data_IF_598309916898
#
_entry.id   IF_598309916898
#
_cell.length_a   1.000
_cell.length_b   1.000
_cell.length_c   1.000
_cell.angle_alpha   90.00
_cell.angle_beta   90.00
_cell.angle_gamma   90.00
#
_symmetry.space_group_name_H-M   'P 1'
#
loop_
_entity.id
_entity.type
_entity.pdbx_description
1 polymer ?
#
# COMPACT_ATOMS: atom_id res chain seq x y z
N UNK A 1 -17.89 -0.85 0.10
CA UNK A 1 -17.25 -0.19 -0.75
C UNK A 1 -17.55 -0.09 -2.19
N UNK A 2 -18.24 0.80 -2.53
CA UNK A 2 -18.89 0.84 -4.17
C UNK A 2 -17.66 0.77 -5.27
N UNK A 3 -17.95 0.19 -6.17
CA UNK A 3 -16.72 0.07 -7.60
C UNK A 3 -16.06 1.35 -7.70
N UNK A 4 -17.06 2.55 -7.62
CA UNK A 4 -16.99 3.99 -7.74
C UNK A 4 -15.52 4.31 -7.15
N UNK A 5 -15.61 3.87 -6.08
CA UNK A 5 -14.86 4.81 -4.69
C UNK A 5 -13.85 3.34 -4.61
N UNK A 6 -13.68 2.24 -4.97
CA UNK A 6 -12.64 1.37 -5.57
C UNK A 6 -11.58 2.23 -7.01
N UNK A 7 -12.31 2.66 -7.96
CA UNK A 7 -11.74 3.22 -9.05
C UNK A 7 -11.09 4.19 -8.85
N UNK A 8 -11.43 5.26 -7.57
CA UNK A 8 -11.11 6.28 -7.43
C UNK A 8 -10.17 6.22 -6.81
N UNK A 9 -9.75 5.57 -5.88
CA UNK A 9 -8.40 5.34 -5.24
C UNK A 9 -7.24 4.24 -6.23
N UNK A 10 -7.88 3.31 -7.08
CA UNK A 10 -6.92 3.29 -8.37
C UNK A 10 -6.16 4.00 -8.90
N UNK A 11 -7.11 4.99 -9.60
CA UNK A 11 -6.52 6.06 -9.97
C UNK A 11 -5.66 6.80 -9.53
N UNK A 12 -5.70 7.90 -8.14
CA UNK A 12 -4.79 8.15 -7.33
C UNK A 12 -3.56 7.02 -6.89
N UNK A 13 -3.80 6.17 -6.55
CA UNK A 13 -2.60 5.10 -6.47
C UNK A 13 -1.71 4.94 -8.06
N UNK A 14 -2.04 5.48 -9.25
CA UNK A 14 -1.56 5.19 -10.42
C UNK A 14 -0.86 6.73 -10.45
N UNK A 15 -1.49 7.68 -10.13
CA UNK A 15 -0.93 9.06 -10.07
C UNK A 15 0.08 9.43 -9.24
N UNK A 16 0.35 8.64 -7.73
CA UNK A 16 0.97 8.38 -6.69
C UNK A 16 2.55 7.74 -7.00
N UNK A 17 1.79 6.83 -7.86
CA UNK A 17 3.06 5.93 -8.53
C UNK A 17 3.81 6.55 -9.34
N UNK A 18 3.10 7.05 -10.52
CA UNK A 18 3.89 7.58 -11.22
C UNK A 18 4.70 8.91 -11.05
N UNK A 19 4.20 10.07 -10.09
CA UNK A 19 5.40 10.73 -9.10
C UNK A 19 6.39 10.20 -8.18
N UNK A 20 6.43 9.33 -7.56
CA UNK A 20 7.38 8.73 -6.88
C UNK A 20 8.38 8.11 -7.54
N UNK A 21 7.66 7.59 -8.92
CA UNK A 21 9.13 7.38 -9.92
C UNK A 21 9.46 8.21 -10.50
N UNK A 22 8.74 9.43 -11.06
CA UNK A 22 9.40 10.66 -11.52
C UNK A 22 10.64 11.42 -10.38
N UNK A 23 10.39 10.98 -9.12
CA UNK A 23 11.14 11.65 -7.95
C UNK A 23 12.65 11.11 -7.83
N UNK A 24 12.42 9.34 -7.68
CA UNK A 24 13.07 8.54 -7.81
C UNK A 24 14.48 8.71 -9.07
N UNK A 25 13.62 8.81 -10.38
CA UNK A 25 14.63 8.87 -11.43
C UNK A 25 15.23 10.02 -11.31
N UNK A 26 14.77 11.43 -10.68
CA UNK A 26 15.12 12.84 -10.71
C UNK A 26 16.61 12.50 -9.41
N UNK A 27 16.19 12.00 -8.91
CA UNK A 27 17.26 11.92 -7.45
C UNK A 27 18.35 10.69 -7.69
N UNK A 28 18.10 9.82 -8.36
CA UNK A 28 19.02 9.01 -9.03
C UNK A 28 20.00 9.32 -9.46
N UNK A 29 19.68 10.24 -10.49
CA UNK A 29 20.23 10.82 -11.68
C UNK A 29 21.31 12.21 -10.63
N UNK A 30 20.74 12.46 -9.60
CA UNK A 30 21.77 13.53 -8.59
C UNK A 30 22.66 12.92 -7.49
N UNK A 31 21.91 11.63 -7.45
CA UNK A 31 23.17 10.68 -6.72
C UNK A 31 24.51 10.25 -7.60
N UNK A 32 24.33 9.99 -8.77
CA UNK A 32 25.11 9.71 -10.27
C UNK A 32 26.27 11.33 -10.10
N UNK A 33 25.67 11.89 -10.18
CA UNK A 33 26.28 13.41 -10.40
C UNK A 33 27.25 13.54 -9.04
N UNK A 34 26.43 13.30 -8.32
CA UNK A 34 27.80 13.71 -6.85
C UNK A 34 28.74 12.52 -6.42
N UNK A 35 28.18 11.72 -6.64
CA UNK A 35 29.47 10.41 -6.80
C UNK A 35 30.09 10.33 -7.51
N UNK A 36 30.21 10.81 -9.03
CA UNK A 36 31.15 11.03 -9.90
C UNK A 36 32.16 12.15 -9.35
N UNK A 37 31.68 13.06 -8.44
CA UNK A 37 32.72 14.35 -8.33
C UNK A 37 32.97 13.89 -6.92
N UNK A 38 32.70 13.33 -6.39
CA UNK A 38 33.52 12.75 -5.25
C UNK A 38 34.15 11.81 -5.21
N UNK A 39 34.03 10.54 -6.70
CA UNK A 39 35.35 9.75 -7.04
C UNK A 39 36.52 10.99 -7.67
N UNK A 40 35.96 11.90 -8.42
CA UNK A 40 36.53 12.59 -9.18
C UNK A 40 38.03 13.61 -8.16
N UNK A 41 37.12 14.38 -7.24
CA UNK A 41 37.95 14.61 -6.30
C UNK A 41 38.94 13.49 -5.70
N UNK A 42 38.43 12.14 -5.10
CA UNK A 42 39.46 11.14 -4.42
C UNK A 42 40.45 10.89 -5.22
N UNK A 43 40.25 10.87 -6.71
CA UNK A 43 41.08 10.54 -7.99
C UNK A 43 42.56 11.58 -7.87
N UNK A 44 41.82 12.81 -7.74
CA UNK A 44 42.67 13.91 -8.05
C UNK A 44 43.78 14.12 -6.07
N UNK A 45 43.33 13.80 -5.21
CA UNK A 45 44.15 14.00 -4.23
C UNK A 45 45.01 12.65 -4.58
N UNK A 46 44.73 11.36 -4.30
CA UNK A 46 45.66 10.44 -5.10
C UNK A 46 46.39 10.23 -5.67
N UNK A 47 46.58 10.92 -6.60
CA UNK A 47 47.60 11.51 -7.48
C UNK A 47 48.51 12.20 -7.03
N UNK A 48 48.13 13.20 -6.20
CA UNK A 48 48.97 14.13 -4.91
C UNK A 48 49.70 13.49 -4.02
N UNK A 49 49.52 11.63 -3.55
CA UNK A 49 49.78 10.72 -2.96
C UNK A 49 49.41 10.79 -1.29
N UNK A 50 47.86 11.52 -1.43
CA UNK A 50 47.31 11.84 0.24
C UNK A 50 46.46 10.93 -0.16
N UNK A 51 46.75 9.43 -0.26
CA UNK A 51 45.56 8.60 -0.38
C UNK A 51 44.58 8.41 0.88
N UNK A 52 45.36 8.97 2.15
CA UNK A 52 44.71 8.69 3.69
C UNK A 52 43.25 9.96 3.82
N UNK A 53 43.36 10.90 2.52
CA UNK A 53 42.23 11.64 2.99
C UNK A 53 40.81 11.90 2.37
N UNK A 54 39.97 11.66 3.22
CA UNK A 54 38.66 11.77 3.22
C UNK A 54 37.68 12.67 2.54
N UNK A 55 37.50 12.16 1.29
CA UNK A 55 36.46 12.88 0.43
C UNK A 55 35.23 13.03 0.87
N UNK A 56 34.31 14.63 1.30
CA UNK A 56 33.00 14.40 1.74
C UNK A 56 32.88 15.51 0.69
N UNK A 57 31.57 15.42 -0.30
CA UNK A 57 30.84 16.61 -1.40
C UNK A 57 29.73 16.57 -0.12
N UNK A 58 29.85 17.87 0.47
CA UNK A 58 28.94 18.38 1.28
C UNK A 58 28.37 19.60 0.31
N UNK A 59 27.30 19.54 1.08
CA UNK A 59 26.58 21.18 0.29
C UNK A 59 26.52 22.21 1.36
N UNK A 60 26.73 23.84 0.38
CA UNK A 60 26.86 24.78 1.22
C UNK A 60 25.97 24.97 2.00
N UNK A 61 26.04 25.19 3.43
CA UNK A 61 25.10 25.79 4.26
C UNK A 61 24.90 23.94 5.09
N UNK A 62 25.40 24.38 6.41
CA UNK A 62 25.37 23.23 7.16
C UNK A 62 24.50 22.67 7.93
N UNK A 63 24.65 21.26 7.49
CA UNK A 63 23.89 20.09 8.04
C UNK A 63 24.18 18.49 7.43
N UNK A 64 24.56 18.44 6.48
CA UNK A 64 24.82 16.97 6.28
C UNK A 64 26.35 16.92 5.91
N UNK A 65 26.67 16.00 6.70
CA UNK A 65 28.16 15.40 6.82
C UNK A 65 28.54 14.89 5.47
N UNK A 66 27.55 14.38 4.39
CA UNK A 66 27.70 13.77 3.36
C UNK A 66 26.84 13.86 2.25
N UNK A 67 26.86 14.68 1.44
CA UNK A 67 25.20 14.65 0.23
C UNK A 67 25.14 13.32 -0.32
N UNK A 68 26.24 12.53 -0.69
CA UNK A 68 26.03 10.92 -1.22
C UNK A 68 25.22 10.51 -0.44
N UNK A 69 25.64 10.29 1.10
CA UNK A 69 24.55 9.77 2.22
C UNK A 69 23.18 9.96 2.36
N UNK A 70 23.22 11.26 2.18
CA UNK A 70 22.05 11.80 2.07
C UNK A 70 21.04 11.29 1.26
N UNK A 71 21.36 11.96 -0.07
CA UNK A 71 20.85 11.30 -1.46
C UNK A 71 20.79 9.65 -2.01
N UNK A 72 21.49 9.00 -1.14
CA UNK A 72 21.40 7.46 -1.16
C UNK A 72 20.48 6.85 -0.12
N UNK A 73 20.06 7.33 0.97
CA UNK A 73 18.87 7.26 1.97
C UNK A 73 17.60 7.93 1.22
N UNK A 74 17.70 9.19 0.95
CA UNK A 74 16.18 9.45 0.14
C UNK A 74 15.86 8.41 -1.00
N UNK A 75 16.75 8.35 -1.78
CA UNK A 75 15.93 7.34 -3.10
C UNK A 75 16.10 5.83 -2.58
N UNK A 76 16.77 5.34 -1.51
CA UNK A 76 16.16 4.07 -0.48
C UNK A 76 14.56 4.34 0.04
N UNK A 77 14.12 5.65 0.79
CA UNK A 77 13.18 5.57 0.88
C UNK A 77 12.08 5.89 -0.12
N UNK A 78 12.83 6.52 -0.73
CA UNK A 78 11.59 6.88 -2.26
C UNK A 78 11.16 5.29 -2.85
N UNK A 79 12.31 4.35 -2.73
CA UNK A 79 12.36 3.34 -3.28
C UNK A 79 11.29 2.31 -2.31
N UNK A 80 11.36 2.78 -1.26
CA UNK A 80 10.40 2.14 -0.48
C UNK A 80 9.03 2.72 -0.61
N UNK A 81 8.44 3.74 -0.40
CA UNK A 81 7.34 4.50 -0.39
C UNK A 81 7.09 3.83 -2.34
N UNK A 82 7.81 3.77 -3.71
CA UNK A 82 7.00 3.15 -4.55
C UNK A 82 6.69 1.74 -4.24
N UNK A 83 7.26 0.64 -3.78
CA UNK A 83 7.00 -0.54 -3.44
C UNK A 83 5.63 -0.38 -2.45
N UNK A 84 5.42 0.13 -1.66
CA UNK A 84 4.14 0.30 -0.88
C UNK A 84 2.56 1.02 -1.80
N UNK A 85 3.56 1.82 -2.32
CA UNK A 85 2.12 2.14 -3.60
C UNK A 85 1.48 1.12 -4.27
N UNK A 86 2.62 0.58 -5.00
CA UNK A 86 2.51 -0.42 -6.10
C UNK A 86 1.61 -1.51 -5.63
N UNK A 87 2.36 -2.28 -4.05
CA UNK A 87 1.81 -3.30 -3.29
C UNK A 87 0.31 -2.84 -2.97
N UNK A 88 0.01 -1.57 -2.89
CA UNK A 88 -1.77 -1.18 -2.62
C UNK A 88 -2.34 -0.85 -3.68
N UNK A 89 -1.86 -0.35 -4.83
CA UNK A 89 -2.40 -0.70 -5.92
C UNK A 89 -2.51 -1.79 -6.76
N UNK A 90 -1.37 -3.32 -6.51
CA UNK A 90 -2.32 -4.62 -6.94
C UNK A 90 -3.33 -4.89 -6.07
N UNK A 91 -3.71 -4.36 -4.63
CA UNK A 91 -4.95 -5.07 -3.96
C UNK A 91 -5.75 -4.24 -4.42
N UNK A 92 -5.95 -3.25 -4.70
CA UNK A 92 -7.38 -2.40 -5.11
C UNK A 92 -7.64 -3.46 -6.69
N UNK A 93 -6.19 -3.20 -7.44
CA UNK A 93 -7.01 -3.58 -8.67
C UNK A 93 -7.51 -5.33 -8.26
N UNK A 94 -7.22 -6.37 -7.34
CA UNK A 94 -7.95 -7.48 -6.95
C UNK A 94 -9.16 -7.44 -6.65
N UNK A 95 -9.20 -5.92 -5.65
CA UNK A 95 -10.48 -5.80 -5.18
C UNK A 95 -11.50 -5.89 -6.35
N UNK A 96 -11.28 -5.03 -7.09
CA UNK A 96 -12.36 -5.05 -8.44
C UNK A 96 -12.50 -5.66 -9.14
N UNK A 97 -11.11 -6.76 -9.62
CA UNK A 97 -11.58 -7.64 -10.42
C UNK A 97 -12.18 -8.61 -9.25
N UNK A 98 -12.11 -8.80 -8.44
CA UNK A 98 -13.37 -9.45 -7.63
C UNK A 98 -14.50 -9.06 -7.55
N UNK A 99 -14.55 -7.89 -7.39
CA UNK A 99 -15.99 -7.44 -7.26
C UNK A 99 -16.93 -7.45 -8.62
N UNK A 100 -16.12 -7.46 -9.93
CA UNK A 100 -16.65 -7.35 -11.21
C UNK A 100 -16.78 -9.08 -11.25
N UNK A 101 -16.12 -9.86 -11.12
CA UNK A 101 -16.36 -11.28 -10.88
C UNK A 101 -17.62 -11.62 -10.33
N UNK A 102 -17.77 -11.26 -9.05
CA UNK A 102 -18.49 -11.73 -7.81
C UNK A 102 -20.29 -11.15 -9.12
N UNK A 103 -20.19 -9.84 -9.32
CA UNK A 103 -20.99 -8.89 -9.84
C UNK A 103 -21.80 -9.74 -10.91
N UNK A 104 -20.80 -10.31 -12.23
CA UNK A 104 -20.76 -10.97 -13.47
C UNK A 104 -21.95 -12.14 -13.04
N UNK A 105 -21.65 -13.02 -11.99
CA UNK A 105 -21.97 -14.54 -11.10
C UNK A 105 -23.00 -14.04 -10.71
N UNK A 106 -23.91 -13.15 -9.78
CA UNK A 106 -24.66 -13.19 -8.62
C UNK A 106 -25.03 -11.92 -8.77
N UNK A 107 -24.64 -10.44 -9.53
CA UNK A 107 -25.29 -9.31 -9.88
C UNK A 107 -25.49 -8.66 -8.76
N UNK A 108 -26.30 -7.58 -8.27
CA UNK A 108 -26.40 -6.88 -6.88
C UNK A 108 -26.92 -7.39 -5.68
N UNK A 109 -26.86 -8.71 -5.59
CA UNK A 109 -26.55 -9.73 -4.55
C UNK A 109 -25.32 -9.56 -3.43
N UNK A 110 -23.84 -8.93 -3.99
CA UNK A 110 -23.33 -9.21 -3.66
C UNK A 110 -22.41 -7.88 -3.33
N UNK A 111 -21.64 -7.43 -2.36
CA UNK A 111 -20.90 -5.89 -2.22
C UNK A 111 -19.95 -6.59 -1.35
N UNK A 112 -18.79 -6.12 -1.49
CA UNK A 112 -17.40 -5.97 -1.04
C UNK A 112 -17.72 -5.02 0.57
N UNK A 113 -17.50 -5.03 1.72
CA UNK A 113 -17.73 -4.08 2.71
C UNK A 113 -16.33 -3.85 3.49
N UNK A 114 -15.80 -3.06 3.50
CA UNK A 114 -14.53 -2.76 4.04
C UNK A 114 -14.83 -2.90 5.59
N UNK A 115 -14.14 -3.42 6.62
CA UNK A 115 -14.03 -3.94 7.80
C UNK A 115 -13.33 -2.84 8.26
N UNK A 116 -13.11 -2.62 9.44
CA UNK A 116 -12.06 -1.31 10.40
C UNK A 116 -10.92 -1.89 10.83
N UNK A 117 -10.48 -2.79 10.45
CA UNK A 117 -9.49 -3.89 10.80
C UNK A 117 -8.49 -3.57 9.35
N UNK A 118 -9.39 -3.00 8.09
CA UNK A 118 -8.52 -2.90 6.97
C UNK A 118 -9.02 -4.36 6.02
N UNK A 119 -9.57 -4.89 6.68
CA UNK A 119 -9.63 -6.00 5.70
C UNK A 119 -11.00 -5.81 4.87
N UNK A 120 -11.61 -6.34 3.62
CA UNK A 120 -12.48 -6.74 3.36
C UNK A 120 -13.27 -8.03 3.47
N UNK A 121 -14.76 -7.78 3.31
CA UNK A 121 -15.65 -8.94 3.89
C UNK A 121 -16.54 -8.85 2.23
N UNK A 122 -17.08 -10.08 1.92
CA UNK A 122 -18.08 -10.05 0.74
C UNK A 122 -19.40 -10.68 1.47
N UNK A 123 -20.09 -9.50 0.91
CA UNK A 123 -21.58 -10.17 1.78
C UNK A 123 -22.57 -10.31 0.73
N UNK A 124 -23.35 -11.41 0.91
CA UNK A 124 -24.64 -11.73 -0.14
C UNK A 124 -25.45 -11.30 0.48
N UNK A 125 -26.57 -10.56 -0.49
CA UNK A 125 -27.70 -9.75 -0.27
C UNK A 125 -28.86 -10.49 -1.12
N UNK A 126 -29.09 -11.89 -0.58
CA UNK A 126 -30.07 -11.86 -1.65
C UNK A 126 -31.68 -12.51 -0.55
N UNK A 127 -32.77 -12.28 -1.48
CA UNK A 127 -33.93 -12.55 -0.52
C UNK A 127 -33.93 -14.21 0.31
N UNK A 128 -32.58 -15.00 -0.70
CA UNK A 128 -33.14 -16.66 0.49
C UNK A 128 -32.10 -16.57 1.29
N UNK A 129 -31.02 -15.90 1.33
CA UNK A 129 -30.26 -16.13 2.45
C UNK A 129 -30.97 -15.03 3.61
N UNK A 130 -31.19 -14.18 3.12
CA UNK A 130 -32.42 -13.25 4.10
C UNK A 130 -33.20 -14.44 4.89
N UNK A 131 -34.14 -14.64 4.08
CA UNK A 131 -34.82 -15.61 4.36
C UNK A 131 -34.34 -17.05 5.33
N UNK A 132 -33.23 -17.55 5.31
CA UNK A 132 -32.97 -18.76 5.77
C UNK A 132 -31.98 -17.82 6.94
N UNK A 133 -31.75 -16.65 7.05
CA UNK A 133 -31.44 -16.46 8.18
C UNK A 133 -32.16 -16.37 9.44
N UNK A 134 -33.64 -15.40 8.84
CA UNK A 134 -34.82 -15.32 9.88
C UNK A 134 -35.58 -16.48 10.23
N UNK A 135 -35.24 -17.51 9.45
CA UNK A 135 -35.95 -18.73 9.93
C UNK A 135 -34.89 -19.09 11.07
N UNK A 136 -33.65 -19.57 10.54
CA UNK A 136 -32.73 -19.69 12.06
C UNK A 136 -32.57 -19.33 13.29
N UNK A 137 -32.84 -17.48 13.23
CA UNK A 137 -33.52 -16.99 14.51
C UNK A 137 -34.40 -17.02 14.87
N UNK A 138 -35.10 -17.50 14.51
CA UNK A 138 -36.51 -18.18 15.00
C UNK A 138 -36.88 -19.18 15.57
N UNK A 139 -35.56 -20.61 15.08
CA UNK A 139 -35.50 -21.32 15.60
C UNK A 139 -34.89 -21.41 16.73
N UNK A 140 -33.70 -20.45 16.65
CA UNK A 140 -33.05 -20.23 18.05
C UNK A 140 -33.78 -20.22 19.19
N UNK A 141 -34.52 -19.24 19.22
CA UNK A 141 -35.58 -18.71 20.14
C UNK A 141 -36.64 -19.67 20.40
N UNK A 142 -37.32 -21.06 19.17
CA UNK A 142 -37.97 -21.76 19.97
C UNK A 142 -37.01 -22.98 20.57
N UNK A 143 -35.83 -22.98 20.50
CA UNK A 143 -35.16 -23.59 21.17
C UNK A 143 -34.71 -23.26 22.46
N UNK A 144 -34.24 -22.18 22.57
CA UNK A 144 -34.17 -21.52 24.31
C UNK A 144 -35.25 -21.57 25.10
N UNK A 145 -36.72 -21.18 24.23
CA UNK A 145 -37.66 -21.05 25.17
C UNK A 145 -37.75 -22.48 25.75
N UNK A 146 -37.74 -23.41 24.84
CA UNK A 146 -38.22 -25.06 25.40
C UNK A 146 -37.17 -25.80 26.19
N UNK A 147 -35.56 -24.61 26.20
CA UNK A 147 -34.67 -25.23 27.18
C UNK A 147 -35.13 -24.70 28.86
N UNK A 148 -35.38 -23.25 28.60
CA UNK A 148 -35.52 -22.86 29.76
C UNK A 148 -36.84 -22.94 30.37
N UNK A 149 -38.10 -23.49 29.67
CA UNK A 149 -39.17 -24.31 29.86
C UNK A 149 -39.02 -25.90 30.93
N UNK A 150 -37.98 -26.10 30.24
CA UNK A 150 -38.04 -27.81 30.25
C UNK A 150 -36.84 -27.93 31.73
N UNK A 151 -35.81 -27.10 31.89
CA UNK A 151 -34.81 -26.36 32.98
C UNK A 151 -35.54 -25.97 34.38
N UNK A 152 -37.11 -25.25 34.04
CA UNK A 152 -38.06 -24.74 35.32
C UNK A 152 -39.01 -25.71 35.99
N UNK A 153 -38.64 -27.02 35.31
CA UNK A 153 -39.54 -28.41 36.02
C UNK A 153 -38.24 -29.33 37.29
#
# INVERSE_FOLDING_TARGET
MPESELKEQEERLRFLLTRVEAELAKFERLLKQVEAKQAGLGQAIAKEGLDNVEVNVSPHGEEARSLVEELRSHVLDLGKTKNLVASRLNLVVKEEELLEGLQEKYGDSVQLVKLPSGEFEVEFRDADTEQAFNQMQSGKKLLQQLRESMAKK
#
